data_IF_963948991640
#
_entry.id   IF_963948991640
#
_cell.length_a   1.000
_cell.length_b   1.000
_cell.length_c   1.000
_cell.angle_alpha   90.00
_cell.angle_beta   90.00
_cell.angle_gamma   90.00
#
_symmetry.space_group_name_H-M   'P 1'
#
loop_
_entity.id
_entity.type
_entity.pdbx_description
1 polymer ?
#
# COMPACT_ATOMS: atom_id res chain seq x y z
N UNK A 1 5.42 7.86 -10.06
CA UNK A 1 5.38 6.59 -11.06
C UNK A 1 6.11 5.78 -10.81
N UNK A 2 5.71 4.09 -10.33
CA UNK A 2 7.06 3.04 -10.57
C UNK A 2 7.45 3.10 -11.71
N UNK A 3 8.86 3.73 -11.96
CA UNK A 3 9.83 3.60 -13.11
C UNK A 3 9.69 2.28 -13.62
N UNK A 4 10.03 1.44 -13.21
CA UNK A 4 10.98 -0.08 -13.34
C UNK A 4 9.70 -0.93 -12.96
N UNK A 5 8.92 -1.18 -13.85
CA UNK A 5 7.47 -1.93 -12.98
C UNK A 5 8.23 -3.60 -13.60
N UNK A 6 9.29 -3.47 -14.80
CA UNK A 6 9.58 -4.87 -14.88
C UNK A 6 10.24 -5.76 -13.47
N UNK A 7 11.39 -4.70 -12.97
CA UNK A 7 12.08 -5.50 -11.26
C UNK A 7 11.14 -5.86 -10.83
N UNK A 8 9.30 -5.08 -10.75
CA UNK A 8 8.69 -5.62 -9.27
C UNK A 8 8.06 -7.09 -10.02
N UNK A 9 8.13 -7.38 -11.78
CA UNK A 9 7.62 -9.18 -12.17
C UNK A 9 8.44 -9.86 -11.83
N UNK A 10 8.23 -10.80 -10.75
CA UNK A 10 8.56 -12.24 -10.45
C UNK A 10 8.34 -13.36 -11.69
N UNK A 11 9.69 -14.20 -11.75
CA UNK A 11 8.97 -15.21 -12.55
C UNK A 11 7.80 -16.30 -12.29
N UNK A 12 7.54 -16.32 -10.67
CA UNK A 12 6.58 -16.86 -11.15
C UNK A 12 5.36 -16.15 -11.21
N UNK A 13 4.84 -15.00 -11.72
CA UNK A 13 4.02 -14.23 -12.14
C UNK A 13 3.36 -14.24 -13.42
N UNK A 14 1.86 -14.47 -13.35
CA UNK A 14 0.89 -15.06 -14.80
C UNK A 14 1.51 -14.20 -15.73
N UNK A 15 1.42 -13.10 -15.38
CA UNK A 15 1.36 -11.20 -16.14
C UNK A 15 2.67 -10.50 -15.68
N UNK A 16 2.62 -9.68 -16.73
CA UNK A 16 3.70 -8.59 -16.51
C UNK A 16 3.30 -7.80 -15.30
N UNK A 17 3.80 -7.06 -13.96
CA UNK A 17 3.37 -6.41 -13.62
C UNK A 17 2.90 -5.01 -14.20
N UNK A 18 3.78 -4.49 -15.17
CA UNK A 18 3.77 -3.57 -16.12
C UNK A 18 2.22 -3.45 -17.10
N UNK A 19 1.90 -4.56 -16.85
CA UNK A 19 -0.21 -4.53 -17.49
C UNK A 19 -0.73 -3.88 -16.48
N UNK A 20 -0.02 -3.86 -15.34
CA UNK A 20 -1.50 -3.56 -13.81
C UNK A 20 -0.78 -1.75 -13.65
N UNK A 21 -0.06 -1.45 -14.08
CA UNK A 21 0.14 -0.06 -13.73
C UNK A 21 0.20 0.76 -14.55
N UNK A 22 -0.83 0.48 -16.10
CA UNK A 22 -1.22 1.57 -16.57
C UNK A 22 -2.39 1.66 -16.16
N UNK A 23 -3.48 3.04 -16.77
CA UNK A 23 -4.15 3.56 -16.70
C UNK A 23 -4.16 4.16 -14.94
N UNK A 24 -2.99 4.86 -14.46
CA UNK A 24 -2.77 5.07 -13.07
C UNK A 24 -2.53 3.85 -11.92
N UNK A 25 -2.49 2.78 -12.44
CA UNK A 25 -2.71 1.56 -11.53
C UNK A 25 -4.00 0.72 -11.66
N UNK A 26 -4.80 0.99 -12.41
CA UNK A 26 -6.20 0.24 -12.94
C UNK A 26 -5.96 -0.55 -13.56
N UNK A 27 -4.89 -0.61 -14.65
CA UNK A 27 -4.44 -1.67 -15.43
C UNK A 27 -4.77 -1.52 -16.87
N UNK A 28 -4.94 -2.39 -18.34
CA UNK A 28 -5.17 -2.20 -19.17
C UNK A 28 -6.93 -2.25 -18.81
N UNK A 29 -7.48 -1.37 -20.18
CA UNK A 29 -9.24 -1.70 -19.92
C UNK A 29 -10.00 -2.47 -20.31
N UNK A 30 -10.41 -3.15 -19.99
CA UNK A 30 -11.38 -4.47 -20.36
C UNK A 30 -12.18 -4.11 -22.06
N UNK A 31 -12.03 -4.59 -23.08
CA UNK A 31 -12.58 -4.52 -23.95
C UNK A 31 -13.58 -5.56 -23.76
N UNK A 32 -14.98 -4.57 -24.31
CA UNK A 32 -16.39 -5.97 -23.80
C UNK A 32 -16.54 -6.45 -25.11
N UNK A 33 -16.70 -7.51 -25.43
CA UNK A 33 -17.38 -8.42 -26.94
C UNK A 33 -18.58 -8.19 -26.30
N UNK A 34 -19.18 -7.41 -27.56
CA UNK A 34 -21.02 -7.29 -28.02
C UNK A 34 -21.98 -8.36 -27.06
N UNK A 35 -22.08 -8.36 -25.77
CA UNK A 35 -23.34 -8.07 -24.75
C UNK A 35 -23.49 -7.09 -23.86
N UNK A 36 -23.18 -6.04 -24.04
CA UNK A 36 -23.58 -5.16 -22.54
C UNK A 36 -23.20 -3.64 -22.63
N UNK A 37 -23.89 -2.58 -23.60
CA UNK A 37 -23.52 -1.67 -24.34
C UNK A 37 -23.56 -0.54 -22.53
N UNK A 38 -23.97 -0.85 -21.36
CA UNK A 38 -23.87 -0.59 -19.67
C UNK A 38 -22.12 -0.48 -19.55
N UNK A 39 -21.69 -1.36 -19.92
CA UNK A 39 -20.14 -1.85 -19.45
C UNK A 39 -18.99 -1.14 -19.76
N UNK A 40 -19.29 -0.81 -21.60
CA UNK A 40 -18.13 -0.26 -22.09
C UNK A 40 -17.30 0.47 -21.65
N UNK A 41 -16.23 0.47 -21.91
CA UNK A 41 -15.12 1.37 -21.08
C UNK A 41 -14.44 1.84 -19.91
N UNK A 42 -15.50 1.24 -18.53
CA UNK A 42 -14.95 1.52 -17.36
C UNK A 42 -14.77 0.48 -16.89
N UNK A 43 -14.00 -0.43 -17.53
CA UNK A 43 -13.43 -0.99 -16.48
C UNK A 43 -12.27 -1.66 -16.84
N UNK A 44 -11.38 -2.02 -15.71
CA UNK A 44 -9.95 -2.26 -16.21
C UNK A 44 -9.52 -3.61 -15.51
N UNK A 45 -8.48 -4.33 -16.20
CA UNK A 45 -7.34 -5.10 -15.48
C UNK A 45 -6.93 -5.09 -14.14
N UNK A 46 -8.02 -4.75 -12.91
CA UNK A 46 -6.96 -4.22 -11.50
C UNK A 46 -6.49 -5.39 -10.94
N UNK A 47 -5.30 -5.16 -10.37
CA UNK A 47 -4.70 -6.05 -9.78
C UNK A 47 -4.12 -5.06 -7.69
N UNK A 48 -5.28 -6.12 -7.56
CA UNK A 48 -4.94 -5.57 -5.79
C UNK A 48 -3.59 -5.22 -5.07
N UNK A 49 -2.67 -5.45 -5.52
CA UNK A 49 -1.22 -5.25 -5.19
C UNK A 49 -0.88 -4.08 -5.56
N UNK A 50 -1.85 -3.39 -6.37
CA UNK A 50 -1.31 -1.56 -7.12
C UNK A 50 -2.33 -0.73 -6.23
N UNK A 51 -3.13 -1.14 -5.00
CA UNK A 51 -4.20 -0.47 -4.27
C UNK A 51 -3.22 1.19 -3.74
N UNK A 52 -2.29 0.88 -3.41
CA UNK A 52 -1.13 2.13 -2.71
C UNK A 52 -0.92 2.61 -4.36
N UNK A 53 -0.59 2.50 -6.18
CA UNK A 53 -0.78 3.58 -6.47
C UNK A 53 -1.67 3.83 -6.94
N UNK A 54 -3.12 3.22 -7.15
CA UNK A 54 -4.08 3.44 -7.22
C UNK A 54 -4.50 4.79 -6.44
N UNK A 55 -4.33 5.10 -5.15
CA UNK A 55 -4.94 5.48 -4.19
C UNK A 55 -4.12 6.73 -4.19
N UNK A 56 -2.53 6.70 -4.72
CA UNK A 56 -1.55 7.74 -4.56
C UNK A 56 -1.98 8.58 -5.92
N UNK A 57 -2.62 8.40 -6.89
CA UNK A 57 -2.47 8.76 -8.20
C UNK A 57 -4.11 9.76 -8.28
N UNK A 58 -4.82 8.76 -7.29
CA UNK A 58 -6.28 9.05 -7.11
C UNK A 58 -6.08 10.80 -6.03
N UNK A 59 -5.79 10.24 -4.98
CA UNK A 59 -5.31 11.54 -3.92
C UNK A 59 -4.61 12.78 -5.01
N UNK A 60 -3.65 12.37 -5.32
CA UNK A 60 -3.21 13.77 -6.44
C UNK A 60 -4.41 14.82 -6.78
N UNK A 61 -5.65 14.13 -7.45
CA UNK A 61 -6.67 14.80 -7.99
C UNK A 61 -7.67 15.71 -6.84
N UNK A 62 -7.39 15.87 -5.55
CA UNK A 62 -7.76 16.60 -4.98
C UNK A 62 -7.54 18.08 -4.44
N UNK A 63 -8.42 19.15 -4.27
CA UNK A 63 -8.07 19.98 -4.34
C UNK A 63 -7.94 20.54 -2.67
N UNK A 64 -8.13 20.29 -2.19
CA UNK A 64 -7.73 19.87 -0.67
C UNK A 64 -6.30 19.67 0.05
N UNK A 65 -5.45 19.40 -1.12
CA UNK A 65 -4.05 19.05 -0.89
C UNK A 65 -3.36 20.24 -0.86
N UNK A 66 -2.70 20.10 0.35
CA UNK A 66 -1.67 21.20 0.62
C UNK A 66 -0.21 20.77 1.12
N UNK A 67 0.34 21.41 0.56
CA UNK A 67 2.12 21.34 0.99
C UNK A 67 2.13 21.79 2.67
N UNK A 68 1.56 22.65 3.26
CA UNK A 68 1.41 23.03 4.50
C UNK A 68 0.89 22.36 5.59
N UNK A 69 2.31 21.53 6.09
CA UNK A 69 2.00 20.03 7.42
C UNK A 69 0.95 21.13 8.74
N UNK A 70 0.81 22.45 8.98
CA UNK A 70 0.11 23.04 10.02
C UNK A 70 -1.56 23.16 9.71
N UNK A 71 -1.47 23.28 8.68
CA UNK A 71 -3.08 22.81 8.15
C UNK A 71 -3.86 21.79 7.37
N UNK A 72 -3.10 20.42 7.21
CA UNK A 72 -3.15 19.31 7.21
C UNK A 72 -3.99 18.88 8.14
N UNK A 73 -5.19 17.86 8.01
CA UNK A 73 -5.79 17.49 8.54
C UNK A 73 -5.72 15.95 8.81
N UNK A 74 -4.80 15.19 7.99
CA UNK A 74 -4.66 14.11 7.54
C UNK A 74 -3.37 14.50 6.87
N UNK A 75 -2.21 13.31 7.27
CA UNK A 75 -1.04 12.89 6.35
C UNK A 75 -0.84 12.09 6.09
N UNK A 76 -0.65 11.71 4.54
CA UNK A 76 -0.89 10.25 3.61
C UNK A 76 0.97 9.74 3.65
N UNK A 77 0.94 8.68 4.13
CA UNK A 77 2.35 8.54 4.18
C UNK A 77 2.80 7.20 2.59
N UNK A 78 3.45 8.11 1.67
CA UNK A 78 3.77 7.51 0.58
C UNK A 78 4.21 6.06 0.90
N UNK A 79 3.93 5.27 1.13
CA UNK A 79 4.72 3.76 1.19
C UNK A 79 3.68 2.52 0.75
N UNK A 80 4.54 1.57 -0.22
CA UNK A 80 3.87 0.70 -1.17
C UNK A 80 4.00 -0.65 -0.20
N UNK A 81 3.53 -0.63 0.64
CA UNK A 81 3.65 -1.53 1.88
C UNK A 81 3.61 -3.17 0.87
N UNK A 82 2.37 -3.41 0.12
CA UNK A 82 2.02 -4.39 -0.53
C UNK A 82 2.70 -4.91 -1.52
N UNK A 83 3.15 -3.83 -2.04
CA UNK A 83 4.29 -4.38 -2.96
C UNK A 83 5.96 -4.68 -2.56
N UNK A 84 6.43 -4.13 -1.36
CA UNK A 84 7.41 -5.05 -0.40
C UNK A 84 7.20 -5.81 0.23
N UNK A 85 5.96 -6.13 0.36
CA UNK A 85 5.55 -7.34 0.92
C UNK A 85 5.33 -8.81 0.11
N UNK A 86 5.70 -8.14 -1.59
CA UNK A 86 5.79 -9.55 -1.96
C UNK A 86 6.52 -10.82 -1.76
N UNK A 87 7.72 -10.40 -1.49
CA UNK A 87 9.06 -11.21 -0.88
C UNK A 87 8.57 -12.16 0.73
N UNK A 88 7.50 -12.89 0.54
CA UNK A 88 6.72 -13.56 1.57
C UNK A 88 7.17 -14.53 2.02
N UNK A 89 7.58 -15.41 0.99
CA UNK A 89 8.10 -16.86 0.57
C UNK A 89 9.56 -17.01 0.32
N UNK A 90 10.19 -17.94 1.25
CA UNK A 90 11.95 -17.96 0.85
C UNK A 90 12.74 -17.17 1.44
N UNK A 91 12.17 -15.94 1.64
CA UNK A 91 13.17 -14.99 2.20
C UNK A 91 13.35 -14.61 3.73
N UNK A 92 14.42 -14.41 3.95
CA UNK A 92 14.57 -14.36 5.85
C UNK A 92 13.57 -13.01 6.42
N UNK A 93 13.43 -13.15 7.58
CA UNK A 93 12.60 -12.35 8.03
C UNK A 93 13.16 -10.46 8.00
N UNK A 94 14.38 -10.82 8.23
CA UNK A 94 15.36 -9.45 8.12
C UNK A 94 14.94 -8.81 6.61
N UNK A 95 14.56 -9.33 5.67
CA UNK A 95 14.71 -8.81 4.58
C UNK A 95 13.29 -8.06 4.30
N UNK A 96 12.48 -9.33 5.02
CA UNK A 96 10.67 -8.99 4.88
C UNK A 96 10.71 -7.48 5.84
N UNK A 97 11.38 -7.05 6.80
CA UNK A 97 10.87 -6.26 7.39
C UNK A 97 11.87 -4.75 7.07
N UNK A 98 12.80 -5.21 6.74
CA UNK A 98 13.95 -4.00 6.40
C UNK A 98 13.08 -2.64 5.94
N UNK A 99 11.99 -2.74 4.55
CA UNK A 99 11.44 -1.47 3.75
C UNK A 99 10.55 -1.00 5.53
N UNK A 100 9.91 -1.78 6.31
CA UNK A 100 8.96 -1.09 7.52
C UNK A 100 10.33 -0.52 8.30
N UNK A 101 11.16 -0.90 8.75
CA UNK A 101 12.20 -0.42 9.38
C UNK A 101 12.73 1.11 8.31
N UNK A 102 13.30 0.86 7.48
CA UNK A 102 13.65 2.16 7.04
C UNK A 102 12.62 3.22 7.02
N UNK A 103 11.29 3.05 6.58
CA UNK A 103 9.91 4.03 6.87
C UNK A 103 9.94 4.43 7.95
N UNK A 104 10.25 3.80 9.55
CA UNK A 104 9.78 4.34 10.76
C UNK A 104 11.33 4.53 10.86
N UNK A 105 12.19 4.70 10.72
CA UNK A 105 13.36 5.95 10.48
C UNK A 105 13.32 7.03 9.95
N UNK A 106 12.86 6.78 8.50
CA UNK A 106 12.02 8.07 8.46
C UNK A 106 11.22 8.94 8.78
N UNK A 107 10.25 8.25 9.24
CA UNK A 107 8.98 9.26 10.21
C UNK A 107 9.43 9.92 11.39
N UNK A 108 10.35 8.63 12.04
CA UNK A 108 10.96 9.55 13.58
C UNK A 108 11.75 10.98 13.24
N UNK A 109 12.05 11.34 12.16
CA UNK A 109 12.71 12.26 11.41
C UNK A 109 11.66 13.51 11.54
N UNK A 110 10.20 12.73 11.12
CA UNK A 110 9.30 13.78 10.41
C UNK A 110 8.92 14.76 11.74
N UNK A 111 8.87 15.96 11.85
CA UNK A 111 8.71 17.01 13.20
C UNK A 111 7.03 17.18 12.64
N UNK A 112 6.19 16.76 11.78
CA UNK A 112 4.72 16.90 12.01
C UNK A 112 4.58 15.48 12.28
N UNK A 113 4.87 14.57 12.82
CA UNK A 113 4.41 13.20 13.39
C UNK A 113 4.47 13.72 14.75
N UNK A 114 4.77 14.81 15.23
CA UNK A 114 4.86 14.90 16.76
C UNK A 114 3.24 15.28 17.08
N UNK A 115 3.22 15.75 15.94
CA UNK A 115 2.04 17.36 16.53
C UNK A 115 0.75 16.32 16.99
N UNK A 116 0.66 14.88 16.20
CA UNK A 116 -0.42 14.00 16.49
C UNK A 116 -0.30 12.66 16.61
N UNK A 117 1.13 12.42 17.13
CA UNK A 117 1.80 11.11 17.35
C UNK A 117 1.73 9.94 16.53
N UNK A 118 0.98 10.64 15.15
CA UNK A 118 1.13 10.00 14.27
C UNK A 118 -0.52 9.04 13.87
N UNK A 119 -0.96 10.17 14.88
CA UNK A 119 -3.20 9.59 14.56
C UNK A 119 -3.69 10.02 13.57
N UNK A 120 -2.93 11.29 13.19
CA UNK A 120 -3.13 12.02 11.72
C UNK A 120 -2.28 11.35 10.19
N UNK A 121 -1.63 10.13 10.76
CA UNK A 121 -1.45 9.49 9.25
C UNK A 121 -2.02 8.64 9.36
N UNK A 122 -1.80 8.03 7.95
CA UNK A 122 -2.23 7.21 7.42
C UNK A 122 -1.84 6.14 5.90
N UNK A 123 -1.92 4.65 5.82
CA UNK A 123 -1.02 4.60 4.64
C UNK A 123 -2.65 3.54 4.23
N UNK A 124 -1.91 2.93 2.84
CA UNK A 124 -2.85 2.66 1.83
C UNK A 124 -1.94 0.90 2.13
N UNK A 125 -2.43 -0.23 1.38
CA UNK A 125 -1.64 -1.30 1.29
C UNK A 125 -3.49 -2.36 0.26
N UNK A 126 -2.48 -2.88 -0.67
CA UNK A 126 -3.19 -3.65 -1.81
C UNK A 126 -3.03 -5.07 -0.68
N UNK A 127 -2.73 -5.20 0.17
CA UNK A 127 -2.58 -6.20 1.12
C UNK A 127 -3.68 -6.46 2.65
N UNK A 128 -3.68 -7.59 3.02
CA UNK A 128 -5.18 -7.48 4.50
C UNK A 128 -3.75 -7.33 5.31
N UNK A 129 -3.91 -6.74 6.45
CA UNK A 129 -3.81 -6.23 7.93
C UNK A 129 -2.92 -7.37 8.59
N UNK A 130 -3.58 -8.64 7.90
CA UNK A 130 -2.94 -9.72 8.70
C UNK A 130 -1.22 -9.75 8.03
N UNK A 131 -0.98 -9.26 6.80
CA UNK A 131 0.29 -9.98 6.36
C UNK A 131 1.60 -8.68 7.20
N UNK A 132 1.01 -7.48 8.06
CA UNK A 132 1.79 -7.15 8.32
C UNK A 132 2.03 -6.81 9.57
N UNK A 133 1.26 -7.87 10.69
CA UNK A 133 1.10 -8.33 12.06
C UNK A 133 2.03 -9.96 12.29
N UNK A 134 3.21 -10.49 11.86
CA UNK A 134 3.87 -11.12 12.58
C UNK A 134 4.14 -11.16 13.46
N UNK A 135 4.21 -12.12 14.71
CA UNK A 135 4.77 -11.82 16.23
C UNK A 135 5.98 -12.52 16.35
N UNK A 136 6.97 -13.26 15.36
CA UNK A 136 7.74 -13.91 16.30
C UNK A 136 9.25 -13.53 14.97
N UNK A 137 9.85 -13.91 15.11
CA UNK A 137 11.36 -13.53 13.48
C UNK A 137 11.25 -15.18 13.30
N UNK A 138 10.71 -16.02 13.61
CA UNK A 138 10.47 -17.21 13.02
C UNK A 138 10.59 -17.16 11.59
N UNK A 139 11.71 -18.01 10.80
CA UNK A 139 12.04 -17.62 9.07
C UNK A 139 10.66 -18.44 8.55
N UNK A 140 9.93 -19.47 8.88
CA UNK A 140 8.82 -20.17 8.59
C UNK A 140 7.35 -19.05 8.71
N UNK A 141 7.54 -17.97 9.60
CA UNK A 141 6.09 -17.36 10.14
C UNK A 141 6.04 -16.15 8.72
N UNK A 142 4.39 -15.98 8.67
CA UNK A 142 3.94 -15.62 7.43
C UNK A 142 4.12 -13.70 8.06
N UNK A 143 4.18 -12.90 6.79
CA UNK A 143 3.68 -11.31 7.45
C UNK A 143 5.50 -10.91 7.44
N UNK A 144 4.98 -9.26 7.90
CA UNK A 144 6.04 -8.14 8.18
C UNK A 144 5.87 -8.35 9.44
N UNK A 145 6.83 -7.58 9.89
CA UNK A 145 6.29 -7.24 12.03
C UNK A 145 5.97 -5.88 12.22
N UNK A 146 6.09 -5.23 10.50
CA UNK A 146 5.50 -3.70 10.40
C UNK A 146 4.59 -3.16 11.43
N UNK A 147 3.63 -3.26 11.98
CA UNK A 147 2.64 -2.95 12.36
C UNK A 147 3.30 -3.13 13.87
N UNK A 148 3.61 -3.60 14.74
CA UNK A 148 4.35 -3.49 15.62
C UNK A 148 5.66 -2.21 15.98
N UNK A 149 5.98 -2.30 14.75
CA UNK A 149 6.73 -0.62 15.22
C UNK A 149 6.09 0.33 15.74
N UNK A 150 6.44 0.93 16.81
CA UNK A 150 6.22 2.19 17.58
C UNK A 150 5.81 3.07 16.78
N UNK A 151 6.23 3.61 15.75
CA UNK A 151 6.03 4.59 15.20
C UNK A 151 4.83 4.28 14.26
N UNK A 152 4.34 3.08 14.04
CA UNK A 152 3.17 2.65 13.06
C UNK A 152 2.12 2.37 14.37
N UNK A 153 2.26 2.29 15.36
CA UNK A 153 0.88 1.72 16.22
C UNK A 153 -0.09 2.61 16.40
N UNK A 154 0.20 3.90 15.90
CA UNK A 154 -0.63 4.88 16.53
C UNK A 154 -1.21 5.46 14.55
N UNK A 155 -0.97 4.57 13.70
CA UNK A 155 -1.31 5.34 12.14
C UNK A 155 -2.25 4.59 11.98
N UNK A 156 -3.58 4.90 11.07
CA UNK A 156 -4.47 4.28 10.37
C UNK A 156 -3.72 3.68 9.05
N UNK A 157 -4.15 1.87 8.94
CA UNK A 157 -4.14 1.41 7.95
C UNK A 157 -5.01 1.13 7.00
N UNK A 158 -5.61 1.47 5.86
CA UNK A 158 -6.20 0.92 4.87
C UNK A 158 -6.03 0.62 3.93
N UNK A 159 -6.69 -0.88 4.04
CA UNK A 159 -6.44 -1.97 3.65
C UNK A 159 -7.74 -2.75 3.03
N UNK A 160 -7.47 -4.07 2.20
CA UNK A 160 -8.60 -4.40 1.24
C UNK A 160 -9.50 -5.39 2.44
N UNK A 161 -9.34 -5.51 3.51
CA UNK A 161 -9.69 -6.08 4.81
C UNK A 161 -9.77 -5.39 6.06
N UNK A 162 -10.38 -5.17 6.90
CA UNK A 162 -10.82 -4.86 8.35
C UNK A 162 -9.97 -5.84 9.75
N UNK A 163 -9.10 -5.16 9.83
CA UNK A 163 -8.54 -5.88 10.99
C UNK A 163 -9.32 -5.99 12.43
N UNK A 164 -9.01 -6.66 13.12
CA UNK A 164 -9.52 -6.72 14.65
C UNK A 164 -8.86 -5.44 15.34
N UNK A 165 -8.07 -4.76 14.85
CA UNK A 165 -7.02 -3.54 15.67
C UNK A 165 -7.93 -2.34 15.20
N UNK A 166 -7.90 -1.08 15.97
CA UNK A 166 -9.02 0.03 15.79
C UNK A 166 -8.63 0.96 15.02
N UNK A 167 -7.17 0.47 14.27
CA UNK A 167 -6.52 1.31 13.43
C UNK A 167 -6.10 0.70 11.61
N UNK A 168 -7.05 -0.65 11.76
CA UNK A 168 -7.38 -0.94 10.13
C UNK A 168 -8.64 -0.83 9.91
N UNK A 169 -8.54 0.01 8.57
CA UNK A 169 -9.89 0.36 7.81
C UNK A 169 -9.68 -0.54 6.86
N UNK A 170 -11.26 -0.83 6.72
CA UNK A 170 -11.28 -1.56 5.14
C UNK A 170 -11.23 -0.41 4.02
N UNK A 171 -10.84 -0.27 2.55
CA UNK A 171 -11.25 -0.17 1.81
C UNK A 171 -11.97 -0.18 0.81
N UNK A 172 -13.40 0.14 0.21
CA UNK A 172 -14.37 -0.06 -0.42
C UNK A 172 -13.27 -0.30 -2.12
#
# INVERSE_FOLDING_TARGET
MLKDCQLITRATDKSSMCSYIQNSGLGSQIESSHALDLWNSNWFSTNQILLEVIFRNRMKKYKCLTNDLTLASAVFVPYYAGLHLRNLWGFNTSIRDSSGLDLVKWLAGKPERKRMWGNDHFLISGRIDRDFRRQSNGKSDWGSNFRFLTEYENMSMLTIESGSWKNDFAVP
#
